data_IF_698875858921
#
_entry.id   IF_698875858921
#
_cell.length_a   1.000
_cell.length_b   1.000
_cell.length_c   1.000
_cell.angle_alpha   90.00
_cell.angle_beta   90.00
_cell.angle_gamma   90.00
#
_symmetry.space_group_name_H-M   'P 1'
#
loop_
_entity.id
_entity.type
_entity.pdbx_description
1 polymer ?
#
# COMPACT_ATOMS: atom_id res chain seq x y z
N UNK A 1 18.25 6.37 -33.31
CA UNK A 1 19.23 5.81 -32.44
C UNK A 1 19.01 5.41 -31.11
N UNK A 2 19.39 4.07 -30.62
CA UNK A 2 19.15 3.46 -28.64
C UNK A 2 19.97 4.17 -28.13
N UNK A 3 19.45 4.99 -27.32
CA UNK A 3 20.65 5.57 -26.59
C UNK A 3 21.62 4.39 -25.35
N UNK A 4 22.38 4.44 -25.21
CA UNK A 4 23.45 4.06 -24.03
C UNK A 4 22.31 3.61 -22.57
N UNK A 5 21.22 5.00 -22.27
CA UNK A 5 20.95 4.69 -21.29
C UNK A 5 19.32 3.95 -21.26
N UNK A 6 18.92 3.75 -22.99
CA UNK A 6 17.65 2.77 -23.56
C UNK A 6 18.25 2.21 -23.50
N UNK A 7 19.19 1.23 -23.92
CA UNK A 7 19.50 -0.33 -23.94
C UNK A 7 20.01 -0.48 -22.45
N UNK A 8 20.15 0.06 -21.42
CA UNK A 8 20.44 -0.38 -19.92
C UNK A 8 19.37 -0.30 -19.36
N UNK A 9 17.90 0.58 -19.54
CA UNK A 9 16.92 0.43 -19.13
C UNK A 9 16.15 -0.79 -19.77
N UNK A 10 16.47 -1.28 -21.07
CA UNK A 10 15.95 -2.51 -21.90
C UNK A 10 16.32 -3.90 -21.19
N UNK A 11 17.61 -4.13 -20.28
CA UNK A 11 18.27 -5.28 -19.91
C UNK A 11 17.65 -5.22 -18.37
N UNK A 12 17.44 -3.96 -17.60
CA UNK A 12 16.82 -3.70 -16.35
C UNK A 12 15.48 -4.19 -16.17
N UNK A 13 14.39 -3.96 -17.17
CA UNK A 13 13.45 -4.32 -17.75
C UNK A 13 13.32 -6.04 -17.39
N UNK A 14 14.29 -6.41 -18.57
CA UNK A 14 14.02 -7.66 -18.83
C UNK A 14 14.45 -8.79 -17.80
N UNK A 15 15.61 -7.87 -16.89
CA UNK A 15 15.85 -8.50 -15.70
C UNK A 15 14.74 -8.38 -14.63
N UNK A 16 14.21 -7.73 -14.49
CA UNK A 16 12.80 -7.57 -13.83
C UNK A 16 11.87 -8.51 -13.97
N UNK A 17 11.84 -8.71 -15.26
CA UNK A 17 10.55 -9.78 -15.57
C UNK A 17 11.05 -11.17 -15.74
N UNK A 18 12.54 -11.43 -15.45
CA UNK A 18 13.35 -12.79 -16.00
C UNK A 18 12.79 -13.59 -14.54
N UNK A 19 13.22 -12.56 -13.24
CA UNK A 19 13.59 -12.38 -11.84
C UNK A 19 13.22 -11.58 -11.05
N UNK A 20 11.89 -11.71 -10.97
CA UNK A 20 10.72 -10.34 -10.26
C UNK A 20 11.15 -10.49 -8.50
N UNK A 21 11.69 -9.79 -7.68
CA UNK A 21 11.93 -10.04 -6.49
C UNK A 21 10.62 -9.98 -5.91
N UNK A 22 10.72 -10.65 -4.26
CA UNK A 22 9.43 -10.64 -3.90
C UNK A 22 9.19 -9.49 -3.61
N UNK A 23 7.51 -9.10 -3.89
CA UNK A 23 6.90 -7.83 -3.12
C UNK A 23 6.80 -6.79 -3.65
N UNK A 24 8.08 -6.62 -4.86
CA UNK A 24 7.73 -5.65 -5.79
C UNK A 24 7.38 -5.76 -7.23
N UNK A 25 7.17 -4.86 -7.90
CA UNK A 25 6.91 -4.89 -9.43
C UNK A 25 7.63 -3.71 -9.93
N UNK A 26 7.72 -3.50 -11.25
CA UNK A 26 8.24 -2.48 -11.98
C UNK A 26 7.76 -2.85 -13.90
N UNK A 27 7.69 -1.59 -14.36
CA UNK A 27 7.52 -1.33 -15.50
C UNK A 27 7.38 -0.38 -16.26
N UNK A 28 8.00 -0.19 -17.36
CA UNK A 28 8.05 1.21 -18.05
C UNK A 28 6.73 1.26 -18.86
N UNK A 29 6.43 3.51 -18.93
CA UNK A 29 4.98 3.87 -19.20
C UNK A 29 5.07 3.57 -20.55
N UNK A 30 3.63 3.48 -21.33
CA UNK A 30 3.56 3.09 -22.60
C UNK A 30 4.01 4.30 -23.42
N UNK A 31 4.04 5.38 -23.36
CA UNK A 31 4.35 6.78 -23.79
C UNK A 31 6.10 6.68 -23.70
N UNK A 32 6.90 6.47 -22.44
CA UNK A 32 8.31 6.61 -22.72
C UNK A 32 8.77 5.46 -21.42
N UNK A 33 10.01 4.64 -21.94
CA UNK A 33 11.03 3.79 -21.46
C UNK A 33 11.25 4.91 -20.20
N UNK A 34 11.66 6.11 -20.38
CA UNK A 34 12.29 6.73 -19.50
C UNK A 34 11.60 7.17 -18.68
N UNK A 35 10.34 6.76 -18.14
CA UNK A 35 9.22 6.86 -17.02
C UNK A 35 8.63 5.52 -16.73
N UNK A 36 8.68 5.24 -15.37
CA UNK A 36 8.52 3.86 -14.79
C UNK A 36 7.25 4.05 -13.90
N UNK A 37 6.22 2.84 -14.00
CA UNK A 37 5.29 2.83 -12.87
C UNK A 37 5.98 1.22 -12.20
N UNK A 38 6.11 1.51 -11.02
CA UNK A 38 6.18 0.13 -10.12
C UNK A 38 5.41 0.34 -8.85
N UNK A 39 5.11 -0.82 -7.82
CA UNK A 39 4.42 -0.93 -7.51
C UNK A 39 5.03 -1.87 -6.11
N UNK A 40 5.10 -1.29 -4.98
CA UNK A 40 5.69 -2.41 -3.95
C UNK A 40 4.72 -2.53 -2.73
N UNK A 41 4.61 -3.90 -2.21
CA UNK A 41 3.65 -4.34 -1.40
C UNK A 41 4.62 -4.25 0.09
N UNK A 42 3.59 -3.96 0.78
CA UNK A 42 4.29 -3.72 2.05
C UNK A 42 4.54 -4.88 2.76
N UNK A 43 5.94 -4.54 3.43
CA UNK A 43 6.58 -6.09 3.99
C UNK A 43 5.94 -6.56 4.96
N UNK A 44 5.92 -8.35 5.13
CA UNK A 44 5.57 -8.71 6.46
C UNK A 44 5.72 -8.37 8.11
N UNK A 45 5.36 -8.37 8.80
CA UNK A 45 5.26 -8.07 10.08
C UNK A 45 6.02 -6.35 10.41
N UNK A 46 5.29 -6.17 9.59
CA UNK A 46 5.47 -4.20 9.05
C UNK A 46 4.04 -3.70 9.42
N UNK A 47 4.21 -2.24 9.95
CA UNK A 47 2.63 -1.83 10.09
C UNK A 47 2.24 -1.36 8.59
N UNK A 48 2.73 -1.37 7.44
CA UNK A 48 2.54 -1.21 6.25
C UNK A 48 2.07 -2.84 5.55
N UNK A 49 2.48 -3.83 5.94
CA UNK A 49 1.74 -5.08 5.69
C UNK A 49 0.43 -4.85 4.82
N UNK A 50 -0.04 -5.36 4.15
CA UNK A 50 -1.23 -5.99 3.08
C UNK A 50 -1.38 -4.39 2.01
N UNK A 51 -0.81 -3.40 2.94
CA UNK A 51 -0.56 -1.77 1.68
C UNK A 51 -0.04 -2.42 0.25
N UNK A 52 -0.63 -1.35 -0.72
CA UNK A 52 0.16 -2.06 -2.04
C UNK A 52 0.26 -0.34 -2.62
N UNK A 53 1.69 0.02 -2.42
CA UNK A 53 1.82 1.57 -2.67
C UNK A 53 2.53 2.00 -4.30
N UNK A 54 2.31 2.48 -4.93
CA UNK A 54 2.45 3.31 -6.14
C UNK A 54 3.74 3.58 -6.18
N UNK A 55 4.67 3.61 -7.30
CA UNK A 55 5.76 4.81 -6.95
C UNK A 55 6.13 5.09 -8.47
N UNK A 56 6.55 6.22 -8.92
CA UNK A 56 6.83 6.51 -10.36
C UNK A 56 8.33 7.13 -10.69
N UNK A 57 9.04 6.15 -11.15
CA UNK A 57 10.75 5.96 -11.34
C UNK A 57 10.61 6.69 -13.12
N UNK A 58 11.43 8.24 -12.30
CA UNK A 58 11.85 8.82 -13.92
C UNK A 58 13.19 8.98 -14.27
N UNK A 59 13.85 8.44 -15.13
CA UNK A 59 14.91 8.21 -15.90
C UNK A 59 15.49 9.69 -16.58
N UNK A 60 16.59 10.07 -17.03
CA UNK A 60 16.81 10.95 -17.38
C UNK A 60 18.31 10.06 -18.48
N UNK A 61 18.68 10.57 -19.99
CA UNK A 61 19.80 10.21 -20.51
C UNK A 61 20.86 9.97 -19.83
N UNK A 62 21.02 10.45 -18.99
CA UNK A 62 22.28 10.04 -17.78
C UNK A 62 22.67 8.67 -17.14
N UNK A 63 21.37 8.04 -17.13
CA UNK A 63 21.11 6.80 -16.77
C UNK A 63 22.31 5.92 -17.02
N UNK A 64 22.85 4.85 -16.48
CA UNK A 64 22.80 4.97 -15.04
C UNK A 64 24.31 5.52 -14.11
N UNK A 65 24.61 6.84 -15.00
CA UNK A 65 25.51 7.55 -14.16
C UNK A 65 24.97 8.60 -13.02
N UNK A 66 23.84 8.76 -13.62
CA UNK A 66 22.86 9.30 -12.36
C UNK A 66 21.95 8.36 -11.99
N UNK A 67 21.54 8.26 -10.60
CA UNK A 67 20.35 7.79 -10.56
C UNK A 67 18.89 8.32 -10.97
N UNK A 68 17.98 7.20 -11.23
CA UNK A 68 16.48 8.15 -11.32
C UNK A 68 16.18 8.84 -10.13
N UNK A 69 15.02 10.01 -10.56
CA UNK A 69 14.10 10.07 -9.72
C UNK A 69 13.13 9.43 -9.68
N UNK A 70 12.94 9.46 -7.88
CA UNK A 70 11.87 8.29 -7.53
C UNK A 70 10.61 8.64 -6.42
N UNK A 71 9.72 8.51 -6.75
CA UNK A 71 8.54 8.84 -5.92
C UNK A 71 7.52 8.27 -5.71
N UNK A 72 6.86 8.10 -4.15
CA UNK A 72 5.41 8.00 -4.63
C UNK A 72 4.39 8.23 -4.74
N UNK A 73 3.71 7.60 -5.73
CA UNK A 73 2.09 8.16 -6.20
C UNK A 73 1.37 7.97 -4.77
N UNK A 74 1.29 7.27 -4.51
CA UNK A 74 0.25 6.58 -2.96
C UNK A 74 1.01 7.77 -2.34
N UNK A 75 0.00 8.28 -1.21
CA UNK A 75 -0.05 8.93 -0.16
C UNK A 75 0.75 7.77 1.25
N UNK A 76 2.02 8.54 1.08
CA UNK A 76 2.72 8.13 2.37
C UNK A 76 2.98 8.62 4.13
N UNK A 77 2.75 7.98 5.03
CA UNK A 77 3.60 8.18 6.34
C UNK A 77 4.32 7.18 6.95
N UNK A 78 5.85 8.09 6.10
CA UNK A 78 7.23 7.48 7.10
C UNK A 78 7.95 8.50 7.10
N UNK A 79 9.29 8.08 7.82
CA UNK A 79 10.29 8.78 8.42
C UNK A 79 10.77 9.34 6.98
N UNK A 80 11.18 8.41 6.63
CA UNK A 80 11.64 8.59 5.30
C UNK A 80 11.41 9.34 4.21
N UNK A 81 10.06 9.27 4.02
CA UNK A 81 9.08 9.53 3.08
C UNK A 81 9.01 11.15 2.80
N UNK A 82 9.40 12.33 1.98
CA UNK A 82 8.29 13.86 2.21
C UNK A 82 6.97 13.87 1.80
N UNK A 83 6.67 14.59 2.24
CA UNK A 83 5.06 14.75 1.52
C UNK A 83 4.48 15.01 0.33
N UNK A 84 5.71 15.35 -0.51
CA UNK A 84 5.41 15.28 -2.01
C UNK A 84 5.43 13.38 -2.75
N UNK A 85 5.97 12.65 -1.82
CA UNK A 85 5.81 11.41 -1.73
C UNK A 85 7.66 11.12 -2.73
N UNK A 86 8.51 12.48 -2.65
CA UNK A 86 10.12 11.54 -2.66
C UNK A 86 10.67 11.27 -1.24
N UNK A 87 11.45 10.47 -1.71
CA UNK A 87 12.07 9.56 -0.69
C UNK A 87 13.38 10.22 -0.63
N UNK A 88 13.58 10.10 0.70
CA UNK A 88 15.33 10.37 1.27
C UNK A 88 16.08 8.84 1.42
N UNK A 89 16.95 8.49 0.78
CA UNK A 89 16.96 7.17 0.55
C UNK A 89 18.85 7.62 0.20
N UNK A 90 20.07 6.74 0.62
CA UNK A 90 21.25 7.29 0.71
C UNK A 90 21.78 6.76 -0.97
N UNK A 91 21.27 5.45 -1.35
CA UNK A 91 21.83 5.08 -2.71
C UNK A 91 21.28 5.72 -3.75
N UNK A 92 19.83 6.61 -3.57
CA UNK A 92 19.26 7.64 -4.76
C UNK A 92 20.46 8.88 -4.61
N UNK A 93 21.08 9.31 -3.65
CA UNK A 93 21.63 10.30 -3.63
C UNK A 93 23.50 10.29 -3.74
N UNK A 94 23.93 10.43 -2.79
CA UNK A 94 25.26 10.60 -2.75
C UNK A 94 25.89 8.81 -2.67
N UNK A 95 25.14 8.16 -2.21
CA UNK A 95 25.81 6.53 -2.25
C UNK A 95 25.39 6.04 -3.72
N UNK A 96 24.69 6.61 -4.65
CA UNK A 96 24.90 6.01 -5.89
C UNK A 96 25.75 5.39 -6.55
N UNK A 97 25.31 4.35 -7.08
CA UNK A 97 26.40 3.61 -7.97
C UNK A 97 26.08 2.63 -9.54
N UNK A 98 26.25 3.43 -10.56
CA UNK A 98 26.28 2.45 -11.83
C UNK A 98 25.45 1.19 -11.69
N UNK A 99 26.10 0.44 -10.71
CA UNK A 99 25.82 -0.93 -10.95
C UNK A 99 24.48 -1.04 -10.34
N UNK A 100 23.43 -0.30 -9.44
CA UNK A 100 22.28 -0.50 -9.22
C UNK A 100 21.33 -0.55 -10.20
N UNK A 101 20.23 -1.72 -10.53
CA UNK A 101 19.74 -1.75 -11.46
C UNK A 101 18.37 -1.24 -10.91
N UNK A 102 16.96 -1.21 -11.51
CA UNK A 102 15.51 -0.86 -11.16
C UNK A 102 15.09 -1.78 -10.00
N UNK A 103 15.76 -3.63 -10.19
CA UNK A 103 15.15 -4.31 -9.09
C UNK A 103 15.53 -3.83 -7.72
N UNK A 104 17.02 -3.85 -7.57
CA UNK A 104 17.66 -3.17 -6.61
C UNK A 104 17.64 -1.87 -6.01
N UNK A 105 16.91 -0.97 -6.83
CA UNK A 105 16.21 0.36 -6.20
C UNK A 105 15.02 -0.01 -5.31
N UNK A 106 13.92 -0.52 -6.15
CA UNK A 106 12.65 -1.28 -5.55
C UNK A 106 12.77 -1.81 -4.32
N UNK A 107 13.36 -2.93 -4.18
CA UNK A 107 13.80 -4.03 -3.17
C UNK A 107 14.84 -3.05 -2.17
N UNK A 108 15.68 -1.94 -2.27
CA UNK A 108 15.95 -0.98 -1.03
C UNK A 108 15.25 -0.29 -0.35
N UNK A 109 14.13 0.54 -1.30
CA UNK A 109 13.32 1.05 -1.00
C UNK A 109 12.00 0.32 -0.34
N UNK A 110 11.53 -0.81 -0.93
CA UNK A 110 11.08 -1.69 0.52
C UNK A 110 11.86 -1.86 1.90
N UNK A 111 12.84 -2.92 1.93
CA UNK A 111 13.52 -2.22 2.96
C UNK A 111 13.58 -1.30 3.61
N UNK A 112 13.48 -0.07 3.31
CA UNK A 112 13.25 0.97 4.21
C UNK A 112 11.84 1.02 4.72
N UNK A 113 10.97 0.60 4.14
CA UNK A 113 9.77 0.30 4.99
C UNK A 113 9.08 -1.14 6.20
N UNK A 114 10.36 -1.34 6.00
CA UNK A 114 10.35 -2.33 7.55
C UNK A 114 11.65 -2.18 8.24
N UNK A 115 12.80 -1.06 7.57
CA UNK A 115 13.65 -0.78 8.66
C UNK A 115 14.01 0.89 8.26
N UNK A 116 12.74 1.69 8.47
CA UNK A 116 12.98 3.27 8.57
C UNK A 116 14.33 4.12 9.54
N UNK A 117 15.08 4.70 9.11
CA UNK A 117 15.76 5.33 9.71
C UNK A 117 15.21 7.26 10.10
N UNK A 118 15.05 6.95 11.59
CA UNK A 118 14.58 7.97 12.25
C UNK A 118 15.61 9.43 12.57
N UNK A 119 17.11 8.63 12.14
CA UNK A 119 18.59 9.62 12.63
C UNK A 119 18.47 10.71 11.62
N UNK A 120 17.53 10.72 10.50
CA UNK A 120 17.85 11.30 9.16
C UNK A 120 16.17 11.60 8.39
N UNK A 121 15.34 12.25 9.39
CA UNK A 121 13.63 12.27 9.25
C UNK A 121 13.60 13.16 7.83
N UNK A 122 13.00 12.40 6.78
CA UNK A 122 12.35 13.29 5.59
C UNK A 122 10.80 13.82 6.56
N UNK A 123 10.30 13.01 6.92
CA UNK A 123 9.01 13.57 7.89
C UNK A 123 9.13 13.22 9.30
N UNK A 124 9.53 14.34 9.62
CA UNK A 124 9.84 15.07 11.48
C UNK A 124 8.79 14.41 12.26
N UNK A 125 7.65 14.45 11.94
CA UNK A 125 6.19 13.92 12.61
C UNK A 125 6.32 12.26 12.77
N UNK A 126 6.53 11.65 11.61
CA UNK A 126 6.21 10.21 11.75
C UNK A 126 7.62 9.70 12.33
N UNK A 127 8.86 10.33 12.34
CA UNK A 127 9.74 9.77 13.01
C UNK A 127 9.73 10.18 14.93
N UNK A 128 8.48 11.15 14.85
CA UNK A 128 8.60 11.53 15.98
C UNK A 128 7.57 10.90 16.45
N UNK A 129 6.68 10.39 16.48
CA UNK A 129 5.42 9.08 16.43
C UNK A 129 6.42 7.56 16.55
N UNK A 130 6.87 7.57 15.48
CA UNK A 130 7.62 6.36 15.29
C UNK A 130 8.54 5.73 16.91
N UNK A 131 9.55 6.96 17.39
CA UNK A 131 9.62 7.35 18.66
C UNK A 131 9.10 6.93 20.24
N UNK A 132 8.08 7.99 19.99
CA UNK A 132 7.83 8.77 21.25
C UNK A 132 6.58 7.62 21.39
N UNK A 133 5.52 7.22 20.25
CA UNK A 133 4.09 6.82 20.19
C UNK A 133 4.05 5.69 19.60
N UNK A 134 4.48 4.69 19.28
CA UNK A 134 4.32 3.70 18.19
C UNK A 134 3.02 3.19 17.99
N UNK A 135 1.85 3.21 19.07
CA UNK A 135 0.60 3.04 18.72
C UNK A 135 -0.27 4.10 17.67
N UNK A 136 0.34 5.21 17.83
CA UNK A 136 -0.36 6.48 17.24
C UNK A 136 0.03 6.05 15.44
N UNK A 137 2.05 5.79 15.65
CA UNK A 137 2.17 5.99 14.42
C UNK A 137 1.70 4.67 13.52
N UNK A 138 1.59 3.37 14.07
CA UNK A 138 0.84 2.45 13.45
C UNK A 138 -0.60 2.73 13.15
N UNK A 139 -0.96 3.27 13.83
CA UNK A 139 -2.74 3.71 13.29
C UNK A 139 -2.98 4.63 12.13
N UNK A 140 -1.98 5.74 12.34
CA UNK A 140 -1.49 6.21 10.97
C UNK A 140 -1.02 5.46 9.37
N UNK A 141 -0.27 4.54 9.80
CA UNK A 141 0.37 3.58 8.60
C UNK A 141 -1.01 2.95 8.13
N UNK A 142 -1.59 2.54 9.26
CA UNK A 142 -2.89 1.69 8.91
C UNK A 142 -4.02 2.41 7.96
N UNK A 143 -4.27 3.91 8.14
CA UNK A 143 -5.23 4.52 7.04
C UNK A 143 -4.68 4.58 6.24
N UNK A 144 -2.64 4.47 5.69
CA UNK A 144 -2.52 4.72 4.87
C UNK A 144 -2.73 3.26 3.93
N UNK A 145 -2.01 2.30 4.65
CA UNK A 145 -2.44 0.87 3.82
C UNK A 145 -4.16 1.08 3.55
N UNK A 146 -5.05 1.04 4.20
CA UNK A 146 -6.43 0.79 3.64
C UNK A 146 -6.68 2.05 2.41
N UNK A 147 -6.10 3.44 2.37
CA UNK A 147 -6.41 4.38 1.07
C UNK A 147 -5.36 3.94 -0.03
N UNK A 148 -4.57 3.17 0.30
CA UNK A 148 -3.51 2.17 -0.99
C UNK A 148 -4.57 1.51 -1.82
N UNK A 149 -5.26 0.65 -1.25
CA UNK A 149 -6.44 -0.21 -2.00
C UNK A 149 -7.42 0.53 -2.84
N UNK A 150 -7.73 1.97 -2.39
CA UNK A 150 -8.58 2.47 -2.70
C UNK A 150 -8.02 3.65 -4.76
N UNK A 151 -6.83 3.31 -4.26
CA UNK A 151 -5.64 3.93 -5.37
C UNK A 151 -5.82 3.04 -7.01
N UNK A 152 -6.02 2.15 -6.66
CA UNK A 152 -6.18 0.78 -8.03
C UNK A 152 -7.76 1.23 -8.40
N UNK A 153 -8.63 1.29 -7.53
CA UNK A 153 -9.99 0.64 -7.77
C UNK A 153 -10.27 2.03 -8.94
N UNK A 154 -9.93 3.07 -8.89
CA UNK A 154 -10.36 4.23 -9.77
C UNK A 154 -9.89 4.29 -11.04
N UNK A 155 -8.85 3.78 -11.43
CA UNK A 155 -8.48 3.45 -12.42
C UNK A 155 -9.03 2.72 -13.72
N UNK A 156 -9.88 1.84 -12.91
CA UNK A 156 -10.52 0.90 -13.82
C UNK A 156 -12.31 1.61 -14.12
N UNK A 157 -11.96 2.58 -13.62
CA UNK A 157 -13.85 3.15 -13.09
C UNK A 157 -14.06 4.11 -14.29
N UNK A 158 -13.11 4.53 -15.38
CA UNK A 158 -13.19 5.51 -16.39
C UNK A 158 -13.76 5.16 -17.46
N UNK A 159 -13.75 4.13 -17.61
CA UNK A 159 -14.18 2.95 -19.09
C UNK A 159 -15.67 2.75 -19.12
N UNK A 160 -16.50 2.92 -18.35
CA UNK A 160 -17.82 2.62 -18.08
C UNK A 160 -18.74 3.74 -18.14
N UNK A 161 -19.01 4.69 -19.35
CA UNK A 161 -20.22 5.67 -19.20
C UNK A 161 -21.43 4.94 -20.44
N UNK A 162 -22.30 4.00 -19.21
CA UNK A 162 -23.12 3.62 -19.68
C UNK A 162 -24.16 4.43 -20.61
N UNK A 163 -24.20 4.48 -21.93
CA UNK A 163 -25.00 5.17 -22.54
C UNK A 163 -26.90 4.30 -21.99
N UNK A 164 -27.89 4.39 -20.98
CA UNK A 164 -28.96 4.10 -21.28
C UNK A 164 -29.71 4.83 -20.81
N UNK A 165 -29.80 6.07 -21.35
CA UNK A 165 -31.06 6.96 -20.81
C UNK A 165 -31.57 8.47 -21.89
N UNK A 166 -31.92 7.89 -22.98
CA UNK A 166 -32.87 8.65 -23.91
C UNK A 166 -34.42 7.74 -24.39
N UNK A 167 -35.10 7.62 -24.10
CA UNK A 167 -36.47 7.34 -24.31
C UNK A 167 -37.55 7.63 -23.55
N UNK A 168 -37.99 8.58 -23.11
CA UNK A 168 -39.52 9.06 -22.92
C UNK A 168 -39.80 10.21 -23.33
N UNK A 169 -40.19 10.64 -24.77
CA UNK A 169 -42.01 10.65 -24.72
C UNK A 169 -42.15 11.85 -24.79
N UNK A 170 -42.32 13.20 -26.18
CA UNK A 170 -43.08 13.95 -26.30
C UNK A 170 -44.53 13.79 -27.06
N UNK A 171 -44.86 13.40 -26.78
CA UNK A 171 -46.59 13.56 -27.43
C UNK A 171 -47.29 14.53 -27.93
N UNK A 172 -47.93 15.38 -28.82
CA UNK A 172 -48.72 16.37 -28.29
C UNK A 172 -50.12 15.72 -28.84
N UNK A 173 -50.68 16.38 -27.57
CA UNK A 173 -52.66 17.45 -28.35
C UNK A 173 -53.50 16.67 -26.96
N UNK A 174 -54.12 18.00 -26.92
CA UNK A 174 -55.34 18.05 -26.11
C UNK A 174 -55.05 18.78 -24.67
N UNK A 175 -55.62 20.11 -25.06
CA UNK A 175 -56.50 21.19 -24.50
C UNK A 175 -57.23 21.63 -22.81
N UNK A 176 -57.46 22.45 -22.83
CA UNK A 176 -58.60 23.32 -22.15
C UNK A 176 -59.18 22.57 -21.36
N UNK A 177 -58.82 23.36 -19.77
CA UNK A 177 -59.60 24.14 -18.89
C UNK A 177 -59.41 23.79 -17.30
N UNK A 178 -58.86 24.92 -16.87
CA UNK A 178 -58.41 25.34 -15.62
C UNK A 178 -59.54 24.31 -14.73
N UNK A 179 -58.30 23.94 -13.11
CA UNK A 179 -59.41 24.00 -11.77
C UNK A 179 -58.17 24.03 -11.09
N UNK A 180 -58.33 24.91 -9.52
CA UNK A 180 -57.67 24.52 -8.73
C UNK A 180 -57.40 23.77 -7.92
N UNK A 181 -56.24 23.97 -6.51
CA UNK A 181 -55.68 23.20 -5.13
C UNK A 181 -57.05 22.92 -4.95
N UNK A 182 -56.94 21.44 -3.97
CA UNK A 182 -57.40 21.40 -3.08
C UNK A 182 -56.46 20.22 -2.08
N UNK A 183 -55.94 20.24 -1.05
CA UNK A 183 -55.56 20.01 -0.30
C UNK A 183 -56.08 18.14 0.49
N UNK A 184 -55.56 17.19 0.99
CA UNK A 184 -56.19 16.92 2.62
C UNK A 184 -56.56 15.29 2.73
N UNK A 185 -55.52 14.96 3.29
CA UNK A 185 -56.09 13.81 4.59
C UNK A 185 -56.81 12.36 4.08
N UNK A 186 -56.00 11.67 4.75
CA UNK A 186 -56.55 10.59 5.31
C UNK A 186 -55.13 9.76 6.38
N UNK A 187 -55.73 9.79 7.89
CA UNK A 187 -55.01 8.86 8.69
C UNK A 187 -55.39 7.45 8.75
N UNK A 188 -53.98 7.01 10.03
CA UNK A 188 -54.42 6.01 10.64
C UNK A 188 -54.50 4.54 10.59
N UNK A 189 -53.81 3.23 10.91
CA UNK A 189 -54.08 2.03 11.84
C UNK A 189 -53.82 0.89 11.58
N UNK A 190 -53.31 0.74 12.90
CA UNK A 190 -52.70 -1.00 13.51
C UNK A 190 -51.62 -1.52 12.33
N UNK A 191 -50.72 -2.20 13.61
CA UNK A 191 -51.35 -2.29 14.94
C UNK A 191 -51.13 -4.01 15.09
N UNK A 192 -49.81 -4.79 15.38
CA UNK A 192 -49.36 -5.46 16.26
C UNK A 192 -49.29 -7.14 15.98
N UNK A 193 -48.28 -7.94 16.93
CA UNK A 193 -48.70 -9.30 17.62
C UNK A 193 -46.81 -9.70 16.33
N UNK A 194 -45.97 -9.99 16.91
CA UNK A 194 -45.51 -11.29 17.64
C UNK A 194 -45.51 -12.69 17.19
N UNK A 195 -44.23 -12.70 16.84
CA UNK A 195 -44.34 -14.56 17.50
C UNK A 195 -42.41 -14.47 18.30
N UNK A 196 -42.19 -15.77 19.05
CA UNK A 196 -41.22 -15.73 19.72
C UNK A 196 -40.95 -17.58 19.08
N UNK A 197 -40.03 -18.19 18.71
CA UNK A 197 -39.43 -19.79 19.38
C UNK A 197 -38.02 -19.85 19.39
N UNK A 198 -38.00 -19.94 20.84
CA UNK A 198 -36.16 -20.65 21.15
C UNK A 198 -36.15 -21.82 20.90
N UNK A 199 -34.99 -22.23 20.74
CA UNK A 199 -33.91 -23.52 21.43
C UNK A 199 -34.40 -24.82 21.00
N UNK A 200 -33.02 -24.84 20.41
CA UNK A 200 -32.89 -26.42 21.09
C UNK A 200 -31.40 -26.39 20.62
N UNK A 201 -30.05 -26.77 21.72
CA UNK A 201 -29.36 -27.54 22.53
C UNK A 201 -28.58 -28.09 21.08
N UNK A 202 -27.08 -28.14 21.43
CA UNK A 202 -26.05 -28.67 21.55
C UNK A 202 -24.83 -28.84 22.48
N UNK A 203 -24.42 -28.85 23.93
CA UNK A 203 -23.74 -28.90 24.54
C UNK A 203 -22.67 -30.14 24.11
N UNK A 204 -21.71 -30.38 23.91
CA UNK A 204 -20.59 -31.53 23.79
C UNK A 204 -19.21 -31.20 24.41
N UNK A 205 -19.26 -32.30 25.66
CA UNK A 205 -18.08 -31.94 26.55
C UNK A 205 -16.78 -33.04 25.84
N UNK A 206 -15.68 -31.75 26.72
CA UNK A 206 -14.59 -32.64 26.74
C UNK A 206 -13.69 -33.49 26.12
N UNK A 207 -12.41 -33.00 25.82
CA UNK A 207 -11.29 -34.48 26.17
C UNK A 207 -10.10 -33.52 26.70
N UNK A 208 -9.57 -33.25 27.75
CA UNK A 208 -8.34 -33.35 28.16
C UNK A 208 -6.87 -34.18 27.44
N UNK A 209 -5.83 -33.33 27.69
CA UNK A 209 -4.54 -34.24 27.12
C UNK A 209 -3.10 -32.88 27.66
N UNK A 210 -3.46 -33.16 29.06
CA UNK A 210 -2.05 -32.89 30.32
C UNK A 210 -1.45 -34.33 29.91
N UNK A 211 -0.35 -34.47 29.64
CA UNK A 211 1.41 -34.89 30.05
C UNK A 211 2.60 -34.26 29.66
N UNK A 212 3.18 -33.63 30.27
CA UNK A 212 4.17 -34.07 31.01
C UNK A 212 5.35 -35.00 29.60
N UNK A 213 6.54 -34.66 29.45
CA UNK A 213 7.68 -34.24 30.82
C UNK A 213 8.92 -33.84 30.05
N UNK A 214 9.57 -33.31 31.01
CA UNK A 214 10.96 -33.14 31.42
C UNK A 214 12.57 -33.46 30.25
N UNK A 215 13.06 -32.34 29.87
CA UNK A 215 14.55 -32.96 30.26
C UNK A 215 15.41 -31.91 30.62
N UNK A 216 16.28 -31.40 31.48
CA UNK A 216 16.83 -30.68 32.11
C UNK A 216 18.41 -31.00 31.10
N UNK A 217 19.08 -29.76 31.47
CA UNK A 217 20.66 -30.27 30.94
C UNK A 217 21.29 -28.72 30.77
N UNK A 218 21.57 -28.62 32.39
CA UNK A 218 23.14 -27.38 32.76
C UNK A 218 23.93 -27.31 31.42
N UNK A 219 24.66 -26.16 31.10
CA UNK A 219 26.08 -25.56 31.27
C UNK A 219 26.53 -24.30 31.56
N UNK A 220 26.37 -24.11 32.38
CA UNK A 220 27.69 -22.86 33.03
C UNK A 220 28.74 -23.38 33.00
N UNK A 221 29.77 -23.11 32.56
CA UNK A 221 30.75 -22.39 32.60
C UNK A 221 32.26 -22.02 32.32
N UNK A 222 32.34 -21.16 32.53
CA UNK A 222 33.62 -19.97 31.99
C UNK A 222 34.38 -20.05 31.07
N UNK A 223 34.73 -19.07 30.52
CA UNK A 223 36.02 -18.74 30.78
C UNK A 223 36.11 -16.79 30.47
N UNK A 224 36.43 -16.35 31.24
CA UNK A 224 36.84 -15.13 31.84
C UNK A 224 38.54 -15.48 32.29
N UNK A 225 39.06 -15.33 30.83
CA UNK A 225 40.46 -14.96 31.18
C UNK A 225 41.17 -13.79 30.21
N UNK A 226 41.18 -12.70 30.34
CA UNK A 226 42.26 -11.92 30.49
C UNK A 226 43.52 -12.47 30.25
N UNK A 227 43.82 -11.90 29.11
CA UNK A 227 45.84 -11.75 29.24
C UNK A 227 45.46 -10.56 28.24
N UNK A 228 46.33 -9.34 28.25
CA UNK A 228 47.08 -8.44 28.07
C UNK A 228 48.25 -8.82 26.56
N UNK A 229 48.46 -7.79 26.17
CA UNK A 229 49.91 -7.91 25.17
C UNK A 229 50.22 -8.82 24.38
N UNK A 230 50.75 -8.86 22.63
CA UNK A 230 51.35 -8.07 22.45
C UNK A 230 50.74 -7.37 20.63
#
# INVERSE_FOLDING_TARGET
MSTPSRRRLMRDFKKLQDDPPAGVSGAPTEESIMHWEAVIFGPQDTPFEDGTFKLSLLFSEEYPNKPPQVKFVSKMFHPNVYADGSICLDILQNQWSPTYDVAAILTSIQSLLDEPNPNSPANSQAAQLYRENRREYEKRVHAIVEQSWMTFSNEDSDEAVDQTETAREESPIAEHLGFENIENDAEEGMGGLMDETQDSINEGENEDNDEEEEEEGELRNANETDTSLD
#
